data_IF_237475216179
#
_entry.id   IF_237475216179
#
_cell.length_a   1.000
_cell.length_b   1.000
_cell.length_c   1.000
_cell.angle_alpha   90.00
_cell.angle_beta   90.00
_cell.angle_gamma   90.00
#
_symmetry.space_group_name_H-M   'P 1'
#
loop_
_entity.id
_entity.type
_entity.pdbx_description
1 polymer ?
#
# COMPACT_ATOMS: atom_id res chain seq x y z
N UNK A 1 -42.14 14.93 -2.34
CA UNK A 1 -40.86 13.39 -2.79
C UNK A 1 -39.42 14.21 -3.26
N UNK A 2 -38.30 14.50 -2.49
CA UNK A 2 -37.17 14.65 -2.99
C UNK A 2 -35.95 13.79 -2.57
N UNK A 3 -35.68 12.89 -3.39
CA UNK A 3 -34.37 11.97 -2.93
C UNK A 3 -32.97 13.31 -3.23
N UNK A 4 -32.00 12.57 -2.88
CA UNK A 4 -30.33 12.68 -3.19
C UNK A 4 -29.69 13.53 -2.00
N UNK A 5 -29.09 12.99 -1.25
CA UNK A 5 -28.05 13.48 -0.48
C UNK A 5 -27.49 12.53 -0.19
N UNK A 6 -26.88 11.06 -0.70
CA UNK A 6 -26.56 9.59 -0.17
C UNK A 6 -25.06 10.45 0.06
N UNK A 7 -24.62 10.83 1.40
CA UNK A 7 -23.23 10.88 1.60
C UNK A 7 -22.45 10.11 0.89
N UNK A 8 -21.45 10.09 0.06
CA UNK A 8 -20.41 8.87 0.15
C UNK A 8 -19.42 9.39 1.14
N UNK A 9 -19.58 8.20 1.22
CA UNK A 9 -19.05 7.29 2.64
C UNK A 9 -17.88 7.39 2.06
N UNK A 10 -17.05 7.97 1.96
CA UNK A 10 -15.22 7.48 1.78
C UNK A 10 -14.83 5.74 2.51
N UNK A 11 -14.99 4.73 1.89
CA UNK A 11 -15.45 3.25 2.10
C UNK A 11 -13.96 3.55 3.18
N UNK A 12 -14.10 3.67 4.84
CA UNK A 12 -12.53 3.17 5.60
C UNK A 12 -12.48 1.95 5.07
N UNK A 13 -11.07 2.05 4.95
CA UNK A 13 -10.38 1.02 4.18
C UNK A 13 -9.40 0.70 5.55
N UNK A 14 -9.78 -0.62 6.35
CA UNK A 14 -8.70 -1.14 7.27
C UNK A 14 -7.35 -1.01 6.76
N UNK A 15 -6.57 -0.55 7.77
CA UNK A 15 -4.84 -1.37 7.38
C UNK A 15 -4.47 -2.07 8.22
N UNK A 16 -3.39 -3.18 7.93
CA UNK A 16 -3.54 -4.27 8.82
C UNK A 16 -1.47 -4.38 8.49
N UNK A 17 -1.24 -4.44 9.40
CA UNK A 17 0.24 -5.09 9.32
C UNK A 17 0.65 -6.08 10.11
N UNK A 18 1.69 -7.08 9.74
CA UNK A 18 2.27 -7.81 10.42
C UNK A 18 4.22 -8.04 10.07
N UNK A 19 4.81 -7.92 11.05
CA UNK A 19 6.06 -8.40 10.81
C UNK A 19 7.15 -9.76 10.88
N UNK A 20 7.25 -10.59 10.15
CA UNK A 20 8.21 -11.78 9.99
C UNK A 20 9.13 -11.55 10.51
N UNK A 21 9.45 -12.06 11.74
CA UNK A 21 11.07 -11.50 12.33
C UNK A 21 12.22 -12.63 11.59
N UNK A 22 11.75 -13.77 11.26
CA UNK A 22 12.57 -14.66 11.11
C UNK A 22 13.07 -14.45 9.33
N UNK A 23 12.55 -13.54 8.57
CA UNK A 23 12.82 -13.08 7.38
C UNK A 23 12.85 -11.44 7.27
N UNK A 24 12.99 -10.86 8.38
CA UNK A 24 13.22 -9.78 8.24
C UNK A 24 12.34 -8.78 7.35
N UNK A 25 11.01 -9.04 7.60
CA UNK A 25 9.90 -8.23 6.61
C UNK A 25 8.81 -8.37 7.13
N UNK A 26 8.06 -6.86 6.56
CA UNK A 26 6.74 -5.98 7.25
C UNK A 26 6.32 -6.12 6.12
N UNK A 27 4.78 -7.04 6.55
CA UNK A 27 4.12 -6.96 5.64
C UNK A 27 2.89 -5.38 6.10
N UNK A 28 2.74 -4.41 4.99
CA UNK A 28 1.24 -3.80 5.17
C UNK A 28 0.38 -4.16 4.35
N UNK A 29 -1.40 -4.20 4.72
CA UNK A 29 -2.42 -4.44 4.11
C UNK A 29 -3.32 -3.15 3.81
N UNK A 30 -3.95 -3.29 2.87
CA UNK A 30 -5.50 -1.94 3.01
C UNK A 30 -6.67 -2.51 2.45
N UNK A 31 -7.22 -2.64 3.28
CA UNK A 31 -8.80 -3.54 3.15
C UNK A 31 -8.45 -4.84 3.20
N UNK A 32 -9.32 -5.18 2.41
CA UNK A 32 -10.02 -6.70 2.48
C UNK A 32 -8.78 -7.73 1.53
N UNK A 33 -7.87 -8.80 1.99
CA UNK A 33 -7.06 -9.83 1.05
C UNK A 33 -7.59 -9.92 -0.23
N UNK A 34 -7.25 -9.63 -1.12
CA UNK A 34 -7.38 -9.54 -2.99
C UNK A 34 -6.03 -9.70 -4.03
N UNK A 35 -6.50 -10.46 -4.64
CA UNK A 35 -5.45 -10.82 -5.78
C UNK A 35 -4.95 -9.24 -6.28
N UNK A 36 -3.23 -9.34 -6.23
CA UNK A 36 -2.68 -8.07 -6.62
C UNK A 36 -1.15 -8.11 -6.80
N UNK A 37 -0.49 -7.65 -7.51
CA UNK A 37 0.94 -7.93 -8.06
C UNK A 37 1.88 -6.76 -7.48
N UNK A 38 2.71 -6.96 -7.26
CA UNK A 38 4.26 -6.17 -6.63
C UNK A 38 4.99 -5.26 -7.42
N UNK A 39 5.49 -4.46 -6.90
CA UNK A 39 5.85 -3.71 -7.99
C UNK A 39 7.31 -3.14 -7.62
N UNK A 40 8.09 -3.13 -7.63
CA UNK A 40 9.24 -2.40 -6.81
C UNK A 40 9.32 -1.10 -7.20
N UNK A 41 9.45 -0.67 -5.61
CA UNK A 41 9.30 1.28 -6.14
C UNK A 41 11.08 1.90 -5.45
N UNK A 42 11.61 1.10 -4.60
CA UNK A 42 12.77 1.21 -4.39
C UNK A 42 13.51 0.33 -3.79
N UNK A 43 14.85 0.21 -3.67
CA UNK A 43 15.39 -0.43 -2.65
C UNK A 43 14.91 -1.73 -1.52
N UNK A 44 14.72 -3.10 -1.63
CA UNK A 44 13.67 -3.66 -0.91
C UNK A 44 12.19 -2.83 -0.59
N UNK A 45 11.48 -2.33 -1.27
CA UNK A 45 10.12 -1.44 -0.95
C UNK A 45 9.29 -2.28 -1.98
N UNK A 46 8.45 -2.90 -2.06
CA UNK A 46 7.26 -3.55 -3.13
C UNK A 46 5.88 -2.81 -2.58
N UNK A 47 5.48 -2.05 -3.61
CA UNK A 47 4.18 -1.69 -3.59
C UNK A 47 3.30 -2.46 -3.98
N UNK A 48 2.09 -2.86 -3.84
CA UNK A 48 1.17 -3.78 -3.85
C UNK A 48 -0.11 -2.99 -4.75
N UNK A 49 -0.82 -3.27 -5.84
CA UNK A 49 -1.75 -3.05 -6.14
C UNK A 49 -2.52 -3.87 -6.74
N UNK A 50 -3.90 -3.30 -6.97
CA UNK A 50 -4.88 -4.40 -8.24
C UNK A 50 -4.11 -4.43 -9.35
N UNK A 51 -3.94 -5.19 -10.00
CA UNK A 51 -3.44 -5.25 -11.74
C UNK A 51 -4.73 -4.20 -13.14
N UNK A 52 -6.06 -4.17 -12.23
CA UNK A 52 -6.84 -3.89 -13.03
C UNK A 52 -7.72 -2.47 -13.11
N UNK A 53 -8.15 -2.15 -10.86
CA UNK A 53 -8.02 -0.72 -10.71
C UNK A 53 -7.16 -0.47 -10.44
N UNK A 54 -5.97 -0.81 -10.91
CA UNK A 54 -4.64 0.00 -9.71
C UNK A 54 -4.30 0.50 -8.47
N UNK A 55 -5.77 0.56 -7.63
CA UNK A 55 -5.67 0.36 -6.60
C UNK A 55 -4.42 -0.13 -5.69
N UNK A 56 -4.16 0.45 -4.50
CA UNK A 56 -3.17 0.41 -3.67
C UNK A 56 -3.95 -0.45 -2.76
N UNK A 57 -3.03 -2.05 -2.98
CA UNK A 57 -3.81 -3.27 -1.54
C UNK A 57 -2.91 -3.50 -0.60
N UNK A 58 -1.11 -2.91 -0.67
CA UNK A 58 -0.56 -2.62 0.38
C UNK A 58 1.09 -2.08 -0.23
N UNK A 59 1.60 -3.13 0.86
CA UNK A 59 3.43 -2.46 0.72
C UNK A 59 4.17 -3.77 1.26
N UNK A 60 5.49 -4.12 1.46
CA UNK A 60 6.41 -5.07 1.55
C UNK A 60 7.43 -4.31 1.32
N UNK A 61 8.17 -4.37 3.09
CA UNK A 61 9.34 -3.95 3.24
C UNK A 61 10.27 -5.13 3.63
N UNK A 62 11.44 -5.18 2.42
CA UNK A 62 12.51 -6.11 3.10
C UNK A 62 13.77 -5.51 3.95
N UNK A 63 14.82 -6.69 4.75
CA UNK A 63 15.54 -5.84 5.77
C UNK A 63 14.80 -5.16 6.68
N UNK A 64 13.71 -5.18 7.32
CA UNK A 64 12.57 -4.17 8.10
C UNK A 64 13.36 -3.42 8.81
N UNK A 65 13.97 -4.72 9.71
CA UNK A 65 14.64 -4.44 11.39
C UNK A 65 16.36 -3.73 11.00
N UNK A 66 17.28 -4.35 10.03
CA UNK A 66 18.30 -3.61 9.54
C UNK A 66 18.28 -2.57 9.03
N UNK A 67 17.28 -1.75 7.86
CA UNK A 67 16.69 -0.66 7.80
C UNK A 67 16.43 0.38 8.79
N UNK A 68 15.37 -0.01 9.51
CA UNK A 68 15.22 0.69 11.17
C UNK A 68 16.61 1.43 12.28
N UNK A 69 17.41 -0.26 12.31
CA UNK A 69 18.32 0.54 13.05
C UNK A 69 19.90 1.17 12.36
N UNK A 70 19.47 1.58 11.20
CA UNK A 70 21.21 2.35 10.68
C UNK A 70 20.21 3.40 9.82
N UNK A 71 18.81 4.24 10.48
CA UNK A 71 18.50 5.46 9.44
C UNK A 71 18.19 6.22 10.46
N UNK A 72 18.37 7.27 9.99
CA UNK A 72 17.60 8.53 10.24
C UNK A 72 16.39 8.30 9.49
N UNK A 73 14.96 9.33 9.56
CA UNK A 73 14.00 9.03 8.40
C UNK A 73 14.12 9.15 7.39
N UNK A 74 13.44 7.81 6.69
CA UNK A 74 14.07 7.94 5.05
C UNK A 74 12.48 8.05 4.17
N UNK A 75 12.32 9.05 3.75
CA UNK A 75 10.73 9.25 3.05
C UNK A 75 10.88 8.32 1.75
N UNK A 76 9.63 7.43 2.03
CA UNK A 76 9.30 6.66 0.49
C UNK A 76 8.31 7.58 0.17
N UNK A 77 8.70 8.06 -1.47
CA UNK A 77 7.71 8.86 -2.33
C UNK A 77 6.99 7.76 -2.77
N UNK A 78 5.77 7.65 -2.06
CA UNK A 78 4.52 6.90 -2.88
C UNK A 78 3.40 7.33 -3.43
N UNK A 79 3.51 7.43 -4.75
CA UNK A 79 2.23 7.88 -5.32
C UNK A 79 0.87 7.46 -5.25
N UNK A 80 0.06 7.67 -4.31
CA UNK A 80 -0.74 6.98 -4.03
C UNK A 80 -2.15 6.96 -4.86
N UNK A 81 -2.15 7.95 -5.54
CA UNK A 81 -2.89 8.74 -6.96
C UNK A 81 -2.12 7.89 -8.36
N UNK A 82 -1.48 6.83 -8.61
CA UNK A 82 -0.63 6.24 -9.95
C UNK A 82 -2.08 5.95 -10.50
N UNK A 83 -3.11 5.80 -10.22
CA UNK A 83 -4.18 5.24 -10.90
C UNK A 83 -4.76 6.47 -12.49
N UNK A 84 -4.55 7.56 -11.75
CA UNK A 84 -4.72 8.63 -12.85
C UNK A 84 -3.82 8.67 -14.09
N UNK A 85 -2.87 8.68 -13.66
CA UNK A 85 -1.99 9.39 -14.93
C UNK A 85 -1.40 7.82 -15.86
N UNK A 86 -2.40 6.64 -16.07
CA UNK A 86 -1.79 5.58 -17.00
C UNK A 86 -3.17 6.07 -18.20
N UNK A 87 -3.84 7.13 -18.23
CA UNK A 87 -5.30 7.59 -19.37
C UNK A 87 -4.20 8.91 -20.58
N UNK A 88 -2.81 8.56 -20.73
CA UNK A 88 -2.74 9.27 -21.56
C UNK A 88 -1.98 8.74 -22.93
#
# INVERSE_FOLDING_TARGET
MIAYGGRNLMARKKISFSYDKQADVLYLSVGKPRKSISREIKDGVLLRFDPKSKEITGLTILDFEARFQKAKLRPIDVNLEAHLEASK
#
